data_IF_300203281470
#
_entry.id   IF_300203281470
#
_cell.length_a   1.000
_cell.length_b   1.000
_cell.length_c   1.000
_cell.angle_alpha   90.00
_cell.angle_beta   90.00
_cell.angle_gamma   90.00
#
_symmetry.space_group_name_H-M   'P 1'
#
loop_
_entity.id
_entity.type
_entity.pdbx_description
1 polymer ?
#
# COMPACT_ATOMS: atom_id res chain seq x y z
N UNK A 1 16.47 -1.96 -21.82
CA UNK A 1 14.65 -1.95 -21.00
C UNK A 1 14.50 -0.94 -20.66
N UNK A 2 15.11 -0.45 -19.88
CA UNK A 2 14.48 1.11 -18.74
C UNK A 2 13.75 1.98 -19.85
N UNK A 3 14.68 1.98 -20.93
CA UNK A 3 13.80 3.14 -22.24
C UNK A 3 12.91 2.77 -23.02
N UNK A 4 12.48 1.46 -23.02
CA UNK A 4 11.69 0.42 -23.96
C UNK A 4 10.60 0.86 -23.05
N UNK A 5 10.63 0.42 -21.62
CA UNK A 5 9.37 0.27 -20.89
C UNK A 5 8.57 2.02 -20.52
N UNK A 6 9.81 2.68 -20.37
CA UNK A 6 9.44 4.52 -20.64
C UNK A 6 8.73 4.65 -21.87
N UNK A 7 9.01 4.37 -22.95
CA UNK A 7 8.50 5.15 -24.38
C UNK A 7 7.51 4.13 -24.47
N UNK A 8 6.61 2.78 -23.91
CA UNK A 8 5.86 1.39 -24.01
C UNK A 8 4.54 2.69 -23.14
N UNK A 9 4.99 2.79 -21.75
CA UNK A 9 4.10 3.39 -21.11
C UNK A 9 3.79 4.74 -21.24
N UNK A 10 4.68 5.43 -22.21
CA UNK A 10 3.78 6.70 -22.53
C UNK A 10 3.05 6.95 -24.07
N UNK A 11 2.45 5.78 -24.22
CA UNK A 11 1.82 5.33 -25.38
C UNK A 11 0.59 4.12 -24.57
N UNK A 12 0.46 4.41 -23.08
CA UNK A 12 -0.08 2.97 -22.71
C UNK A 12 -1.69 3.00 -22.68
N UNK A 13 -2.27 4.05 -23.11
CA UNK A 13 -3.98 3.85 -23.44
C UNK A 13 -4.20 2.94 -24.91
N UNK A 14 -2.79 3.46 -25.95
CA UNK A 14 -3.30 2.56 -26.68
C UNK A 14 -2.20 1.17 -26.87
N UNK A 15 -1.27 0.51 -25.89
CA UNK A 15 -1.25 -0.93 -25.91
C UNK A 15 -1.81 -1.12 -25.05
N UNK A 16 -2.59 -0.95 -24.25
CA UNK A 16 -3.87 -1.31 -23.73
C UNK A 16 -4.85 -2.38 -24.54
N UNK A 17 -4.87 -2.18 -25.57
CA UNK A 17 -6.23 -2.31 -26.58
C UNK A 17 -5.31 -3.24 -27.83
N UNK A 18 -3.88 -2.88 -27.42
CA UNK A 18 -3.22 -3.85 -29.10
C UNK A 18 -2.82 -4.30 -28.14
N UNK A 19 -2.50 -4.63 -27.03
CA UNK A 19 -1.42 -6.01 -26.73
C UNK A 19 -2.47 -6.76 -25.30
N UNK A 20 -4.01 -6.45 -25.72
CA UNK A 20 -4.72 -7.16 -24.25
C UNK A 20 -4.51 -8.20 -23.85
N UNK A 21 -4.32 -9.08 -25.04
CA UNK A 21 -4.41 -10.48 -25.06
C UNK A 21 -2.34 -11.26 -24.59
N UNK A 22 -1.81 -10.17 -24.59
CA UNK A 22 -0.16 -10.52 -24.22
C UNK A 22 0.06 -10.16 -22.96
N UNK A 23 -0.18 -9.17 -22.43
CA UNK A 23 -0.03 -8.28 -21.03
C UNK A 23 -0.15 -9.55 -19.94
N UNK A 24 -0.78 -10.29 -19.89
CA UNK A 24 -0.97 -10.94 -18.89
C UNK A 24 0.13 -12.60 -18.79
N UNK A 25 0.60 -12.79 -20.16
CA UNK A 25 1.52 -13.55 -20.61
C UNK A 25 2.74 -13.05 -20.36
N UNK A 26 3.33 -11.99 -20.24
CA UNK A 26 4.69 -11.55 -20.07
C UNK A 26 5.27 -11.81 -18.47
N UNK A 27 6.67 -12.25 -18.97
CA UNK A 27 7.47 -12.93 -17.60
C UNK A 27 6.94 -11.63 -16.15
N UNK A 28 7.01 -12.38 -14.90
CA UNK A 28 6.59 -11.64 -13.99
C UNK A 28 7.41 -10.36 -13.89
N UNK A 29 8.64 -10.66 -14.04
CA UNK A 29 9.49 -9.54 -13.84
C UNK A 29 9.43 -8.10 -14.93
N UNK A 30 8.49 -8.40 -15.71
CA UNK A 30 8.21 -7.47 -16.86
C UNK A 30 6.94 -6.81 -16.57
N UNK A 31 5.89 -7.81 -16.15
CA UNK A 31 4.35 -7.29 -15.62
C UNK A 31 4.66 -6.42 -14.39
N UNK A 32 5.66 -7.00 -13.16
CA UNK A 32 6.06 -6.10 -12.24
C UNK A 32 6.77 -4.66 -12.39
N UNK A 33 7.39 -4.33 -13.35
CA UNK A 33 8.56 -3.36 -13.80
C UNK A 33 7.50 -2.63 -14.84
N UNK A 34 6.22 -3.00 -15.08
CA UNK A 34 5.40 -2.52 -16.04
C UNK A 34 4.28 -1.96 -15.32
N UNK A 35 3.78 -1.69 -14.29
CA UNK A 35 3.49 -1.74 -13.09
C UNK A 35 3.98 -0.55 -12.75
N UNK A 36 5.45 -0.69 -12.32
CA UNK A 36 5.96 0.51 -11.37
C UNK A 36 6.08 1.76 -12.24
N UNK A 37 6.62 1.70 -13.66
CA UNK A 37 6.68 2.39 -14.76
C UNK A 37 5.37 3.18 -15.51
N UNK A 38 4.08 2.44 -15.04
CA UNK A 38 2.69 3.19 -15.46
C UNK A 38 2.51 4.09 -14.28
N UNK A 39 2.69 3.52 -13.00
CA UNK A 39 2.61 4.82 -12.29
C UNK A 39 3.48 5.90 -12.13
N UNK A 40 4.74 5.68 -12.21
CA UNK A 40 5.66 6.43 -12.27
C UNK A 40 5.95 7.44 -13.80
N UNK A 41 5.39 7.32 -14.93
CA UNK A 41 5.25 7.57 -16.34
C UNK A 41 3.94 8.12 -16.75
N UNK A 42 3.18 7.48 -16.06
CA UNK A 42 1.60 7.93 -16.87
C UNK A 42 1.14 9.27 -16.13
N UNK A 43 0.61 10.12 -17.12
CA UNK A 43 -0.41 10.44 -16.34
C UNK A 43 -1.60 9.59 -15.52
N UNK A 44 -2.37 9.86 -14.81
CA UNK A 44 -3.54 9.07 -14.08
C UNK A 44 -2.98 8.23 -13.38
N UNK A 45 -1.63 7.58 -13.38
CA UNK A 45 -0.85 6.42 -12.66
C UNK A 45 -1.58 5.38 -13.21
N UNK A 46 -1.52 4.05 -12.01
CA UNK A 46 -1.72 2.64 -12.73
C UNK A 46 -3.61 2.77 -11.92
N UNK A 47 -4.05 2.13 -13.14
CA UNK A 47 -5.53 2.06 -12.60
C UNK A 47 -6.53 0.64 -12.71
N UNK A 48 -7.09 0.50 -11.48
CA UNK A 48 -7.79 -1.17 -11.92
C UNK A 48 -8.12 -1.54 -13.07
N UNK A 49 -7.93 -1.04 -13.95
CA UNK A 49 -7.92 -1.57 -15.21
C UNK A 49 -6.98 -1.97 -15.99
N UNK A 50 -6.07 -1.54 -15.71
CA UNK A 50 -4.10 -1.80 -16.00
C UNK A 50 -3.91 -2.97 -15.10
N UNK A 51 -4.42 -2.93 -14.04
CA UNK A 51 -3.92 -4.30 -12.67
C UNK A 51 -4.57 -5.58 -13.34
N UNK A 52 -5.92 -5.53 -13.79
CA UNK A 52 -6.38 -6.43 -14.45
C UNK A 52 -6.25 -6.52 -15.78
N UNK A 53 -5.65 -5.86 -16.61
CA UNK A 53 -4.97 -6.56 -17.49
C UNK A 53 -3.83 -7.11 -17.86
N UNK A 54 -3.17 -7.09 -16.35
CA UNK A 54 -1.90 -7.18 -16.43
C UNK A 54 -1.63 -8.64 -15.44
N UNK A 55 -2.83 -8.61 -14.28
CA UNK A 55 -2.45 -9.56 -13.55
C UNK A 55 -3.90 -10.78 -13.73
N UNK A 56 -4.61 -10.56 -14.43
CA UNK A 56 -6.11 -11.64 -14.74
C UNK A 56 -5.94 -12.31 -16.60
N UNK A 57 -6.23 -13.14 -16.95
CA UNK A 57 -6.46 -13.57 -18.19
C UNK A 57 -7.10 -12.85 -18.83
N UNK A 58 -7.03 -12.23 -20.37
CA UNK A 58 -8.31 -11.71 -21.18
C UNK A 58 -9.65 -11.85 -21.13
N UNK A 59 -10.42 -11.29 -21.11
CA UNK A 59 -11.92 -11.47 -21.08
C UNK A 59 -11.56 -12.70 -22.45
N UNK A 60 -12.56 -13.95 -22.19
CA UNK A 60 -12.87 -14.41 -23.53
C UNK A 60 -13.73 -13.48 -24.37
N UNK A 61 -13.09 -13.07 -25.41
CA UNK A 61 -14.45 -12.75 -26.56
C UNK A 61 -15.57 -13.95 -26.39
N UNK A 62 -16.50 -13.48 -26.03
CA UNK A 62 -17.66 -14.34 -26.75
C UNK A 62 -17.99 -13.77 -27.69
N UNK A 63 -17.38 -14.85 -29.20
CA UNK A 63 -17.43 -14.45 -30.65
C UNK A 63 -19.09 -14.39 -30.48
N UNK A 64 -19.95 -13.40 -30.82
CA UNK A 64 -21.61 -13.33 -30.51
C UNK A 64 -21.96 -14.03 -32.31
N UNK A 65 -21.11 -14.96 -33.28
CA UNK A 65 -21.64 -15.39 -34.21
C UNK A 65 -20.96 -16.73 -34.45
N UNK A 66 -20.69 -17.59 -33.37
CA UNK A 66 -20.35 -19.24 -34.03
C UNK A 66 -21.82 -19.62 -33.31
N UNK A 67 -23.06 -20.01 -33.96
CA UNK A 67 -23.36 -21.11 -33.80
C UNK A 67 -23.09 -22.54 -34.52
N UNK A 68 -22.05 -22.42 -34.70
CA UNK A 68 -21.11 -23.73 -34.63
C UNK A 68 -21.25 -24.75 -33.58
N UNK A 69 -21.95 -25.71 -32.87
CA UNK A 69 -21.72 -26.92 -32.34
C UNK A 69 -20.47 -27.82 -33.28
N UNK A 70 -19.36 -27.63 -32.67
CA UNK A 70 -18.52 -28.61 -32.76
C UNK A 70 -17.04 -28.75 -32.46
N UNK A 71 -16.31 -27.12 -31.78
CA UNK A 71 -15.13 -26.85 -31.76
C UNK A 71 -15.15 -26.67 -30.23
N UNK A 72 -14.93 -27.91 -29.32
CA UNK A 72 -14.41 -28.16 -27.76
C UNK A 72 -13.05 -27.78 -28.35
N UNK A 73 -11.90 -27.43 -29.08
CA UNK A 73 -11.02 -27.47 -29.23
C UNK A 73 -10.16 -26.38 -29.40
N UNK A 74 -10.16 -25.46 -27.92
CA UNK A 74 -9.54 -23.82 -28.49
C UNK A 74 -9.74 -23.16 -27.05
N UNK A 75 -10.39 -23.62 -25.87
CA UNK A 75 -10.23 -23.26 -24.29
C UNK A 75 -9.26 -22.98 -24.32
N UNK A 76 -8.24 -22.28 -24.08
CA UNK A 76 -6.54 -22.23 -23.67
C UNK A 76 -7.05 -21.78 -21.93
N UNK A 77 -6.94 -23.21 -21.32
CA UNK A 77 -7.49 -23.54 -20.11
C UNK A 77 -5.95 -22.50 -19.48
N UNK A 78 -6.34 -21.05 -18.86
CA UNK A 78 -5.65 -20.26 -18.35
C UNK A 78 -5.32 -21.57 -16.20
N UNK A 79 -4.15 -21.68 -16.46
CA UNK A 79 -4.25 -21.64 -15.00
C UNK A 79 -4.52 -20.34 -14.17
N UNK A 80 -5.18 -21.10 -13.06
CA UNK A 80 -5.51 -19.83 -11.90
C UNK A 80 -4.89 -18.86 -11.80
N UNK A 81 -5.16 -17.41 -11.51
CA UNK A 81 -4.68 -16.17 -11.80
C UNK A 81 -3.56 -16.18 -10.53
N UNK A 82 -4.05 -16.69 -8.96
CA UNK A 82 -3.37 -16.86 -7.94
C UNK A 82 -2.09 -17.70 -8.18
N UNK A 83 -1.96 -18.72 -8.97
CA UNK A 83 -0.58 -20.19 -9.17
C UNK A 83 0.01 -19.15 -10.46
N UNK A 84 -0.52 -18.37 -11.23
CA UNK A 84 0.64 -17.59 -12.58
C UNK A 84 0.88 -16.89 -11.75
N UNK A 85 0.51 -15.67 -10.96
CA UNK A 85 1.10 -15.29 -9.66
C UNK A 85 1.74 -15.16 -8.58
N UNK A 86 1.96 -16.41 -8.53
CA UNK A 86 2.82 -17.09 -7.64
C UNK A 86 3.88 -16.55 -6.69
N UNK A 87 4.67 -16.12 -8.38
CA UNK A 87 5.79 -15.75 -8.29
C UNK A 87 6.18 -14.24 -8.37
N UNK A 88 4.97 -13.58 -8.02
CA UNK A 88 4.73 -12.00 -7.80
C UNK A 88 4.84 -11.35 -6.71
N UNK A 89 6.21 -11.03 -5.53
CA UNK A 89 6.38 -10.69 -4.52
C UNK A 89 6.91 -9.73 -4.40
N UNK A 90 6.29 -8.45 -5.60
CA UNK A 90 6.75 -7.26 -5.32
C UNK A 90 5.58 -6.25 -5.77
N UNK A 91 5.02 -5.39 -5.78
CA UNK A 91 3.81 -4.90 -6.27
C UNK A 91 4.17 -3.08 -6.05
N UNK A 92 4.48 -2.18 -6.62
CA UNK A 92 4.84 -0.92 -7.00
C UNK A 92 3.71 -0.12 -7.66
N UNK A 93 2.77 0.60 -6.69
CA UNK A 93 1.50 1.25 -6.89
C UNK A 93 2.11 2.80 -6.58
N UNK A 94 3.30 3.05 -6.60
CA UNK A 94 4.18 4.51 -6.40
C UNK A 94 2.87 5.48 -7.38
N UNK A 95 2.98 6.72 -6.82
CA UNK A 95 1.84 7.67 -7.26
C UNK A 95 0.42 7.54 -7.81
N UNK A 96 -0.04 6.26 -7.61
CA UNK A 96 -1.49 5.91 -8.15
C UNK A 96 -2.70 6.05 -7.14
N UNK A 97 -2.07 5.66 -6.31
CA UNK A 97 -2.99 5.91 -4.99
C UNK A 97 -3.86 7.03 -4.83
N UNK A 98 -4.76 7.22 -4.38
CA UNK A 98 -5.35 8.35 -4.08
C UNK A 98 -5.50 9.66 -5.88
N UNK A 99 -5.30 8.91 -6.62
CA UNK A 99 -5.02 9.50 -7.91
C UNK A 99 -5.63 8.67 -8.75
N UNK A 100 -5.99 7.59 -8.90
CA UNK A 100 -6.50 6.38 -10.02
C UNK A 100 -6.69 5.36 -9.83
N UNK A 101 -5.97 4.95 -8.01
CA UNK A 101 -6.80 4.20 -6.84
C UNK A 101 -7.21 4.60 -5.91
N UNK A 102 -7.74 3.47 -5.45
CA UNK A 102 -8.57 3.61 -3.78
C UNK A 102 -7.81 2.48 -3.41
N UNK A 103 -7.23 2.48 -2.17
CA UNK A 103 -7.24 1.26 -1.33
C UNK A 103 -7.94 -0.12 -1.30
N UNK A 104 -9.39 0.84 -0.83
CA UNK A 104 -10.45 -0.22 -1.03
C UNK A 104 -10.54 -0.89 -2.34
N UNK A 105 -11.28 -0.41 -3.42
CA UNK A 105 -10.71 -1.37 -4.29
C UNK A 105 -9.76 -2.29 -5.17
N UNK A 106 -8.35 -1.45 -4.51
CA UNK A 106 -7.30 -2.41 -4.35
C UNK A 106 -7.24 -3.87 -3.44
N UNK A 107 -7.81 -4.00 -2.33
CA UNK A 107 -8.36 -4.79 -1.42
C UNK A 107 -9.51 -5.75 -2.12
N UNK A 108 -10.67 -5.30 -2.75
CA UNK A 108 -11.24 -6.14 -3.13
C UNK A 108 -11.22 -6.93 -4.41
N UNK A 109 -9.78 -6.21 -4.98
CA UNK A 109 -9.52 -7.12 -5.93
C UNK A 109 -8.40 -7.85 -5.75
N UNK A 110 -7.63 -8.05 -5.03
CA UNK A 110 -6.53 -8.47 -4.17
C UNK A 110 -6.71 -9.48 -3.79
N UNK A 111 -7.58 -9.09 -2.95
CA UNK A 111 -8.38 -10.30 -1.90
C UNK A 111 -10.55 -10.27 -1.98
N UNK A 112 -10.90 -10.76 -3.13
CA UNK A 112 -11.78 -10.92 -3.27
C UNK A 112 -12.45 -11.43 -2.44
N UNK A 113 -13.77 -10.84 -1.78
CA UNK A 113 -14.67 -11.50 -0.55
C UNK A 113 -15.13 -13.00 -1.01
N UNK A 114 -15.51 -13.75 -0.17
CA UNK A 114 -15.32 -15.45 -0.78
C UNK A 114 -16.67 -15.45 -1.48
N UNK A 115 -17.56 -14.76 -1.68
CA UNK A 115 -18.98 -14.96 -2.37
C UNK A 115 -18.94 -14.68 -3.87
N UNK A 116 -17.28 -14.10 -4.39
CA UNK A 116 -17.09 -13.68 -5.22
C UNK A 116 -16.26 -14.93 -5.74
N UNK A 117 -15.16 -15.69 -5.31
CA UNK A 117 -14.68 -16.81 -5.47
C UNK A 117 -15.59 -18.10 -6.23
N UNK A 118 -16.81 -17.97 -5.94
CA UNK A 118 -17.44 -19.42 -5.95
C UNK A 118 -18.16 -19.34 -7.35
N UNK A 119 -18.05 -17.74 -7.41
CA UNK A 119 -18.97 -17.71 -8.99
C UNK A 119 -17.80 -17.75 -10.31
N UNK A 120 -16.31 -17.85 -10.31
CA UNK A 120 -15.76 -18.45 -11.26
C UNK A 120 -15.05 -19.93 -11.10
N UNK A 121 -15.64 -20.49 -10.49
CA UNK A 121 -15.83 -22.13 -10.72
C UNK A 121 -17.28 -23.26 -11.08
N UNK A 122 -18.09 -22.56 -11.13
CA UNK A 122 -19.22 -23.47 -11.34
C UNK A 122 -19.82 -22.90 -12.89
N UNK A 123 -19.16 -23.65 -13.49
CA UNK A 123 -19.79 -23.98 -14.90
C UNK A 123 -20.57 -25.34 -14.86
N UNK A 124 -21.99 -25.20 -14.21
CA UNK A 124 -22.36 -26.55 -13.82
C UNK A 124 -23.24 -26.73 -15.39
N UNK A 125 -22.01 -27.51 -16.07
CA UNK A 125 -23.06 -29.09 -17.18
C UNK A 125 -23.21 -30.09 -16.43
N UNK A 126 -24.52 -29.77 -16.29
CA UNK A 126 -25.16 -30.96 -16.68
C UNK A 126 -24.88 -32.55 -16.34
N UNK A 127 -24.86 -32.86 -15.06
CA UNK A 127 -24.84 -34.22 -14.63
C UNK A 127 -25.70 -34.76 -14.08
N UNK A 128 -26.71 -34.52 -14.43
CA UNK A 128 -28.53 -35.50 -13.59
C UNK A 128 -28.12 -37.05 -13.79
N UNK A 129 -27.69 -37.74 -12.88
CA UNK A 129 -27.93 -38.80 -12.38
C UNK A 129 -26.51 -39.69 -11.37
N UNK A 130 -26.70 -38.63 -10.10
CA UNK A 130 -26.20 -39.78 -8.56
C UNK A 130 -26.76 -39.32 -7.87
N UNK A 131 -27.60 -40.24 -6.75
CA UNK A 131 -28.81 -40.45 -5.61
C UNK A 131 -26.99 -40.33 -4.92
N UNK A 132 -27.32 -39.91 -3.53
CA UNK A 132 -26.67 -40.13 -2.06
C UNK A 132 -25.42 -39.17 -1.31
N UNK A 133 -26.20 -38.72 -0.66
CA UNK A 133 -25.49 -37.61 0.00
C UNK A 133 -23.58 -37.90 0.86
N UNK A 134 -22.49 -37.43 0.29
CA UNK A 134 -21.74 -37.06 1.50
C UNK A 134 -21.23 -35.92 0.97
N UNK A 135 -20.53 -35.10 1.97
CA UNK A 135 -20.02 -33.69 2.01
C UNK A 135 -20.37 -32.44 1.23
N UNK A 136 -20.67 -31.50 1.91
CA UNK A 136 -20.81 -30.39 1.06
C UNK A 136 -19.28 -29.97 0.88
N UNK A 137 -18.61 -28.91 0.04
CA UNK A 137 -17.71 -28.53 -0.40
C UNK A 137 -17.94 -27.64 0.28
N UNK A 138 -16.32 -27.69 1.50
CA UNK A 138 -16.57 -26.17 2.44
C UNK A 138 -15.80 -25.19 1.45
N UNK A 139 -16.69 -24.22 1.51
CA UNK A 139 -16.07 -22.68 0.71
C UNK A 139 -14.78 -22.73 0.86
N UNK A 140 -14.34 -22.33 -0.91
CA UNK A 140 -13.18 -22.53 -0.88
C UNK A 140 -12.42 -21.08 -0.58
N UNK A 141 -11.77 -21.06 0.24
CA UNK A 141 -11.36 -20.09 0.95
C UNK A 141 -10.55 -19.00 -0.06
N UNK A 142 -11.17 -17.69 -0.08
CA UNK A 142 -10.86 -16.48 -1.64
C UNK A 142 -9.24 -16.59 -1.53
N UNK A 143 -9.22 -17.38 -2.53
CA UNK A 143 -7.59 -17.22 -2.79
C UNK A 143 -6.76 -15.88 -3.17
N UNK A 144 -6.19 -15.18 -2.44
CA UNK A 144 -5.15 -14.12 -2.69
C UNK A 144 -4.67 -14.07 -4.33
N UNK A 145 -5.16 -12.68 -4.80
CA UNK A 145 -4.41 -12.77 -6.32
C UNK A 145 -3.13 -13.05 -6.33
N UNK A 146 -2.32 -12.42 -5.25
CA UNK A 146 -0.65 -12.29 -4.91
C UNK A 146 0.00 -12.97 -3.58
N UNK A 147 -0.20 -13.97 -3.26
CA UNK A 147 -0.15 -15.01 -2.63
C UNK A 147 0.70 -14.54 -1.71
N UNK A 148 2.28 -14.47 -2.71
CA UNK A 148 3.06 -14.32 -1.79
C UNK A 148 3.97 -12.87 -2.03
N UNK A 149 2.97 -12.11 -1.77
CA UNK A 149 3.31 -10.61 -2.12
C UNK A 149 4.00 -10.01 -0.60
N UNK A 150 5.48 -9.94 -0.67
CA UNK A 150 6.30 -9.01 0.15
C UNK A 150 6.85 -8.04 0.37
N UNK A 151 6.71 -7.36 -0.59
CA UNK A 151 6.99 -6.15 -0.86
C UNK A 151 5.76 -4.90 -1.20
N UNK A 152 6.09 -3.77 -0.95
CA UNK A 152 4.91 -3.72 -1.76
C UNK A 152 5.31 -1.69 -1.41
N UNK A 153 4.94 -0.91 -2.67
CA UNK A 153 5.33 0.18 -2.44
C UNK A 153 3.94 0.99 -2.78
N UNK A 154 3.45 2.08 -1.57
CA UNK A 154 2.21 2.90 -1.91
C UNK A 154 2.70 3.84 -1.74
N UNK A 155 3.89 4.26 -2.19
CA UNK A 155 4.14 6.15 -2.11
C UNK A 155 3.20 6.83 -2.98
N UNK A 156 3.15 7.91 -2.28
CA UNK A 156 2.03 8.80 -2.49
C UNK A 156 2.55 10.13 -3.79
N UNK A 157 2.10 10.70 -4.66
CA UNK A 157 2.17 12.00 -4.84
C UNK A 157 1.94 12.77 -4.05
N UNK A 158 2.86 13.65 -3.69
CA UNK A 158 2.59 15.01 -2.68
C UNK A 158 1.19 15.61 -3.14
N UNK A 159 0.53 15.69 -4.39
CA UNK A 159 -0.43 16.89 -4.94
C UNK A 159 -1.87 15.79 -3.96
N UNK A 160 -1.44 14.52 -4.54
CA UNK A 160 -3.35 14.00 -4.16
C UNK A 160 -2.99 13.10 -2.72
N UNK A 161 -2.15 13.26 -2.03
CA UNK A 161 -1.98 12.81 -0.55
C UNK A 161 -3.19 12.79 0.04
N UNK A 162 -4.03 13.88 -0.03
CA UNK A 162 -5.25 14.25 0.65
C UNK A 162 -6.86 13.19 0.66
N UNK A 163 -6.14 12.35 -0.68
CA UNK A 163 -7.30 11.71 -1.03
C UNK A 163 -7.10 10.30 -0.47
N UNK A 164 -5.97 9.76 0.68
CA UNK A 164 -5.76 8.68 0.81
C UNK A 164 -6.60 8.77 2.17
N UNK A 165 -6.60 6.88 2.73
CA UNK A 165 -7.34 6.78 4.34
C UNK A 165 -6.48 5.89 5.04
N UNK A 166 -6.37 6.32 5.97
CA UNK A 166 -5.18 5.45 7.27
C UNK A 166 -6.51 4.61 7.49
N UNK A 167 -7.54 4.57 7.59
CA UNK A 167 -8.49 3.55 8.26
C UNK A 167 -8.55 2.19 7.24
N UNK A 168 -8.80 2.79 5.70
CA UNK A 168 -8.45 1.67 4.57
C UNK A 168 -7.39 1.00 4.69
N UNK A 169 -6.38 1.78 4.68
CA UNK A 169 -4.76 1.19 4.76
C UNK A 169 -4.59 0.08 5.83
N UNK A 170 -5.15 0.30 6.68
CA UNK A 170 -5.58 -0.40 8.22
C UNK A 170 -6.13 -1.63 8.09
N UNK A 171 -7.31 -1.78 7.54
CA UNK A 171 -8.25 -2.90 6.77
C UNK A 171 -7.08 -3.69 5.60
N UNK A 172 -6.65 -3.24 4.98
CA UNK A 172 -5.95 -3.83 3.79
C UNK A 172 -4.89 -4.51 4.27
N UNK A 173 -4.30 -3.38 5.17
CA UNK A 173 -2.80 -4.39 6.27
C UNK A 173 -3.31 -5.69 6.71
N UNK A 174 -4.37 -5.97 7.26
CA UNK A 174 -4.84 -7.23 8.09
C UNK A 174 -4.87 -8.41 6.98
N UNK A 175 -4.78 -8.31 5.51
CA UNK A 175 -4.85 -9.29 4.64
C UNK A 175 -3.56 -9.68 4.13
N UNK A 176 -2.32 -8.57 4.39
CA UNK A 176 -0.89 -8.94 4.52
C UNK A 176 0.02 -9.46 5.43
N UNK A 177 -0.42 -10.60 6.23
CA UNK A 177 0.56 -10.49 7.17
C UNK A 177 2.26 -11.27 6.78
N UNK A 178 2.30 -11.05 5.54
CA UNK A 178 3.65 -12.19 5.09
C UNK A 178 4.61 -10.73 4.62
N UNK A 179 4.02 -10.04 4.46
CA UNK A 179 4.97 -8.51 4.21
C UNK A 179 5.90 -7.85 4.75
N UNK A 180 7.07 -7.77 4.24
CA UNK A 180 8.62 -7.55 4.88
C UNK A 180 8.80 -5.87 4.17
N UNK A 181 8.79 -5.59 3.08
CA UNK A 181 8.88 -4.22 2.90
C UNK A 181 7.26 -3.30 2.35
N UNK A 182 7.84 -2.48 3.14
CA UNK A 182 6.66 -1.16 3.03
C UNK A 182 7.19 0.06 2.78
N UNK A 183 6.31 0.69 1.49
CA UNK A 183 6.76 2.16 1.21
C UNK A 183 5.48 3.13 1.84
N UNK A 184 5.78 4.19 2.46
CA UNK A 184 4.53 4.84 2.85
C UNK A 184 4.87 6.18 2.47
N UNK A 185 5.65 6.11 1.40
CA UNK A 185 6.36 7.89 1.46
C UNK A 185 5.62 8.91 0.91
N UNK A 186 5.46 9.81 1.35
CA UNK A 186 4.70 10.96 1.46
C UNK A 186 3.44 11.12 1.76
N UNK A 187 3.30 10.08 2.87
CA UNK A 187 2.16 9.90 3.19
C UNK A 187 1.33 11.00 4.20
N UNK A 188 0.49 11.66 4.40
CA UNK A 188 -0.15 12.41 5.41
C UNK A 188 0.01 12.04 6.55
N UNK A 189 -0.10 12.69 7.63
CA UNK A 189 0.17 12.46 9.59
C UNK A 189 -1.17 11.47 9.52
N UNK A 190 -0.85 10.39 10.10
CA UNK A 190 -1.72 9.42 10.31
C UNK A 190 -3.43 9.78 11.33
N UNK A 191 -4.07 9.63 11.11
CA UNK A 191 -5.60 10.10 11.40
C UNK A 191 -6.30 9.52 10.67
N UNK A 192 -7.87 9.12 12.01
CA UNK A 192 -8.75 8.19 11.31
C UNK A 192 -10.38 9.29 11.16
N UNK A 193 -9.71 10.34 11.44
CA UNK A 193 -10.42 11.36 11.43
C UNK A 193 -10.17 12.92 10.51
N UNK A 194 -9.27 12.80 8.96
CA UNK A 194 -8.80 13.81 8.58
C UNK A 194 -9.61 15.31 8.34
N UNK A 195 -10.57 14.75 8.11
CA UNK A 195 -11.98 15.93 7.66
C UNK A 195 -12.29 16.45 8.89
N UNK A 196 -12.30 16.12 10.50
CA UNK A 196 -12.71 16.59 11.71
C UNK A 196 -12.06 17.73 12.43
N UNK A 197 -10.37 17.94 11.59
CA UNK A 197 -9.60 18.45 12.01
C UNK A 197 -10.21 20.20 12.76
N UNK A 198 -10.89 20.42 11.83
CA UNK A 198 -11.71 21.51 11.84
C UNK A 198 -13.30 22.08 12.04
N UNK A 199 -13.72 20.92 12.52
CA UNK A 199 -14.71 20.36 13.36
C UNK A 199 -14.80 20.64 14.50
N UNK A 200 -15.91 21.89 14.83
CA UNK A 200 -15.84 21.38 16.03
C UNK A 200 -17.93 21.45 16.79
N UNK A 201 -17.52 20.57 17.72
CA UNK A 201 -19.38 20.38 18.30
C UNK A 201 -19.64 20.66 19.63
N UNK A 202 -20.78 21.59 19.95
CA UNK A 202 -21.24 22.49 21.43
C UNK A 202 -21.96 20.64 22.13
N UNK A 203 -21.11 20.46 23.26
CA UNK A 203 -21.93 19.61 24.37
C UNK A 203 -23.18 20.09 24.60
N UNK A 204 -24.08 19.23 25.34
CA UNK A 204 -25.57 19.33 25.81
C UNK A 204 -24.89 20.58 27.49
N UNK A 205 -24.15 20.39 27.23
CA UNK A 205 -23.63 21.61 28.71
C UNK A 205 -22.90 22.68 28.37
N UNK A 206 -23.21 23.24 26.83
CA UNK A 206 -22.61 24.14 26.42
C UNK A 206 -21.17 24.52 25.75
N UNK A 207 -20.47 23.43 26.24
CA UNK A 207 -18.65 23.94 25.55
C UNK A 207 -18.66 23.54 24.48
N UNK A 208 -17.98 24.00 23.82
CA UNK A 208 -17.25 23.70 22.60
C UNK A 208 -15.96 22.57 22.48
N UNK A 209 -16.36 21.64 21.76
CA UNK A 209 -15.35 20.53 21.63
C UNK A 209 -15.33 20.41 20.59
N UNK A 210 -13.74 20.16 20.26
CA UNK A 210 -13.35 19.34 18.52
C UNK A 210 -13.66 18.13 18.24
N UNK A 211 -14.36 18.24 17.42
CA UNK A 211 -15.12 16.56 16.97
C UNK A 211 -13.97 15.29 16.41
N UNK A 212 -12.94 16.03 16.18
CA UNK A 212 -11.69 14.77 15.82
C UNK A 212 -11.09 14.70 16.72
N UNK A 213 -11.51 15.12 18.36
CA UNK A 213 -10.51 15.03 19.28
C UNK A 213 -8.74 16.09 18.98
N UNK A 214 -8.53 16.08 17.94
CA UNK A 214 -7.69 16.50 17.53
C UNK A 214 -7.87 17.98 16.61
N UNK A 215 -6.89 18.91 17.07
CA UNK A 215 -7.45 20.23 16.06
C UNK A 215 -6.36 20.64 15.07
N UNK A 216 -6.25 21.81 14.43
CA UNK A 216 -5.25 22.07 13.42
C UNK A 216 -3.91 22.52 14.16
N UNK A 217 -3.62 22.87 15.18
CA UNK A 217 -2.54 23.71 16.40
C UNK A 217 -2.17 22.12 17.23
N UNK A 218 -3.29 20.76 17.50
CA UNK A 218 -2.77 19.91 18.59
C UNK A 218 -1.40 19.85 18.46
N UNK A 219 -0.80 19.43 17.03
CA UNK A 219 0.59 19.16 16.97
C UNK A 219 1.76 20.33 17.51
N UNK A 220 1.22 21.57 17.22
CA UNK A 220 1.99 22.76 17.20
C UNK A 220 2.01 23.31 18.56
N UNK A 221 0.83 23.46 19.47
CA UNK A 221 0.85 23.83 20.47
C UNK A 221 0.66 22.73 21.81
N UNK A 222 0.12 21.45 21.25
CA UNK A 222 -0.09 20.79 22.79
C UNK A 222 0.66 19.23 22.53
N UNK A 223 1.21 19.59 21.50
CA UNK A 223 2.08 17.89 21.25
C UNK A 223 1.52 16.93 20.86
N UNK A 224 0.19 16.95 20.71
CA UNK A 224 -0.89 15.99 21.22
C UNK A 224 -0.54 14.84 20.15
N UNK A 225 0.02 13.85 20.40
CA UNK A 225 0.33 12.94 18.86
C UNK A 225 -0.89 11.77 19.31
N UNK A 226 -1.36 11.29 20.05
CA UNK A 226 -2.50 10.64 20.44
C UNK A 226 -2.65 9.44 19.38
N UNK A 227 -3.62 10.06 18.27
CA UNK A 227 -4.31 9.48 17.15
C UNK A 227 -3.72 8.78 16.23
N UNK A 228 -2.20 9.58 16.30
CA UNK A 228 -1.45 9.28 15.10
C UNK A 228 -0.20 7.76 15.90
N UNK A 229 -0.01 8.01 16.99
CA UNK A 229 0.26 6.77 17.82
C UNK A 229 -0.72 5.58 17.72
N UNK A 230 -2.07 5.76 17.90
CA UNK A 230 -2.77 4.68 17.90
C UNK A 230 -2.92 4.12 16.49
N UNK A 231 -2.49 4.42 15.70
CA UNK A 231 -3.03 4.03 13.90
C UNK A 231 -2.29 3.48 13.74
N UNK A 232 -0.52 4.17 13.99
CA UNK A 232 0.62 3.38 13.87
C UNK A 232 0.80 2.14 14.92
N UNK A 233 0.12 1.93 15.64
CA UNK A 233 0.47 1.19 16.67
C UNK A 233 -0.70 -0.24 16.33
N UNK A 234 -1.54 0.03 15.71
CA UNK A 234 -2.87 -0.60 14.84
C UNK A 234 -1.92 -1.35 13.75
N UNK A 235 -0.89 -0.48 12.48
CA UNK A 235 -0.84 -0.60 11.30
C UNK A 235 0.86 -2.09 11.82
N UNK A 236 1.54 -1.66 13.06
CA UNK A 236 2.48 -2.46 13.58
C UNK A 236 2.30 -3.69 14.11
N UNK A 237 0.67 -3.43 14.57
CA UNK A 237 0.09 -4.88 14.95
C UNK A 237 -0.23 -5.84 13.71
N UNK A 238 -0.80 -5.07 12.73
CA UNK A 238 -1.01 -5.97 11.41
C UNK A 238 -0.20 -6.43 10.53
N UNK A 239 1.02 -5.51 10.84
CA UNK A 239 2.46 -5.69 9.86
C UNK A 239 3.59 -5.98 10.64
N UNK A 240 3.52 -6.83 11.03
CA UNK A 240 4.90 -7.59 12.45
C UNK A 240 5.78 -8.23 11.78
N UNK A 241 5.86 -8.71 10.16
CA UNK A 241 6.73 -9.45 9.81
C UNK A 241 7.15 -8.24 9.13
N UNK A 242 7.81 -7.06 9.09
CA UNK A 242 7.82 -6.07 8.47
C UNK A 242 9.53 -5.85 8.80
N UNK A 243 10.37 -5.33 7.76
CA UNK A 243 11.93 -5.54 7.58
C UNK A 243 12.36 -4.18 7.65
N UNK A 244 11.72 -3.67 6.54
CA UNK A 244 11.67 -2.41 5.68
C UNK A 244 10.50 -1.51 5.63
N UNK A 245 10.84 -0.08 6.28
CA UNK A 245 9.74 0.92 6.34
C UNK A 245 10.16 2.28 5.39
N UNK A 246 9.93 2.43 4.02
CA UNK A 246 10.27 3.94 3.99
C UNK A 246 9.14 4.91 4.24
N UNK A 247 9.39 5.61 4.72
CA UNK A 247 8.56 6.90 5.10
C UNK A 247 9.31 8.54 4.80
N UNK A 248 10.04 8.48 3.55
CA UNK A 248 10.42 9.55 2.71
C UNK A 248 8.99 10.38 2.57
N UNK A 249 9.38 11.85 3.10
CA UNK A 249 8.47 13.10 3.09
C UNK A 249 7.47 13.03 4.29
N UNK A 250 7.98 12.10 5.18
CA UNK A 250 6.95 12.48 6.14
C UNK A 250 7.33 12.82 7.21
N UNK A 251 8.48 13.36 7.63
CA UNK A 251 9.06 14.12 8.50
C UNK A 251 8.58 15.22 9.00
N UNK A 252 7.40 15.27 8.61
CA UNK A 252 6.67 16.71 9.54
C UNK A 252 5.65 15.89 10.80
N UNK A 253 5.62 14.68 10.56
CA UNK A 253 4.42 13.33 11.61
C UNK A 253 5.29 12.66 12.16
N UNK A 254 6.67 12.67 11.89
CA UNK A 254 8.06 11.74 12.15
C UNK A 254 7.96 11.63 14.63
N UNK A 255 6.97 13.00 14.79
CA UNK A 255 7.00 12.41 15.89
C UNK A 255 6.44 11.35 16.61
N UNK A 256 5.31 11.66 16.16
CA UNK A 256 4.84 10.01 16.55
C UNK A 256 5.02 8.93 16.69
N UNK A 257 6.25 8.93 16.15
CA UNK A 257 7.15 7.29 15.77
C UNK A 257 8.12 7.19 17.07
N UNK A 258 8.05 8.10 18.10
CA UNK A 258 8.75 8.16 19.30
C UNK A 258 8.55 8.80 20.64
N UNK A 259 7.14 9.48 20.17
CA UNK A 259 6.39 10.03 21.14
C UNK A 259 5.47 9.35 22.01
N UNK A 260 4.79 9.32 23.01
CA UNK A 260 4.09 8.93 23.80
C UNK A 260 2.80 9.13 24.54
N UNK A 261 2.06 8.84 24.46
CA UNK A 261 -0.08 9.29 24.96
C UNK A 261 0.23 8.29 25.87
N UNK A 262 -0.14 7.90 27.33
CA UNK A 262 -0.75 7.24 28.32
C UNK A 262 0.01 6.05 27.70
N UNK A 263 -0.45 4.98 27.91
CA UNK A 263 0.19 3.74 27.54
C UNK A 263 0.70 3.01 26.11
N UNK A 264 0.25 3.97 25.33
CA UNK A 264 0.03 4.37 23.91
C UNK A 264 1.65 4.58 23.33
N UNK A 265 1.69 3.48 22.26
CA UNK A 265 3.27 3.79 21.76
C UNK A 265 3.83 3.06 20.65
N UNK A 266 4.45 3.61 19.78
CA UNK A 266 4.81 2.54 18.72
C UNK A 266 5.30 1.34 19.15
N UNK A 267 5.21 0.08 18.98
CA UNK A 267 5.78 -0.81 19.08
C UNK A 267 7.23 -1.66 18.88
N UNK A 268 7.90 -0.94 18.84
CA UNK A 268 9.25 -0.78 18.23
C UNK A 268 10.24 -2.56 18.51
N UNK A 269 10.03 -2.90 19.28
CA UNK A 269 10.37 -4.30 20.67
C UNK A 269 9.61 -5.41 20.14
N UNK A 270 8.76 -5.40 20.46
CA UNK A 270 7.43 -6.83 20.42
C UNK A 270 6.76 -6.53 18.14
N UNK A 271 5.68 -6.31 17.91
CA UNK A 271 5.23 -6.17 17.02
C UNK A 271 6.45 -5.41 15.85
N UNK A 272 7.30 -4.41 15.88
CA UNK A 272 7.82 -3.76 14.95
C UNK A 272 9.39 -4.36 15.06
N UNK A 273 9.78 -5.21 16.08
CA UNK A 273 11.12 -5.90 16.14
C UNK A 273 11.48 -6.58 15.50
N UNK A 274 11.17 -6.84 14.15
CA UNK A 274 11.82 -7.67 12.72
C UNK A 274 12.55 -5.91 12.00
N UNK A 275 12.04 -4.46 12.33
CA UNK A 275 12.27 -3.35 11.07
C UNK A 275 13.79 -3.23 11.34
N UNK A 276 14.15 -3.43 10.03
CA UNK A 276 15.98 -3.44 10.21
C UNK A 276 16.05 -1.88 9.60
N UNK A 277 15.44 -1.58 8.74
CA UNK A 277 15.68 -0.66 8.04
C UNK A 277 14.59 0.40 7.96
N UNK A 278 14.86 1.62 8.06
CA UNK A 278 13.97 2.87 7.88
C UNK A 278 14.48 4.14 6.88
N UNK A 279 13.91 4.50 6.35
CA UNK A 279 13.79 5.51 5.18
C UNK A 279 13.28 6.38 5.41
N UNK A 280 13.64 8.05 5.89
CA UNK A 280 13.30 9.20 5.91
C UNK A 280 14.00 10.21 5.70
N UNK A 281 14.10 10.32 4.09
CA UNK A 281 14.27 11.27 3.39
C UNK A 281 13.53 12.00 3.17
N UNK A 282 13.73 13.67 2.84
CA UNK A 282 12.87 14.84 3.21
C UNK A 282 11.88 14.74 1.89
N UNK A 283 12.11 14.13 1.20
CA UNK A 283 11.31 13.57 -0.19
C UNK A 283 11.71 15.01 -1.46
N UNK A 284 12.32 16.19 -1.10
CA UNK A 284 13.05 16.92 -1.97
C UNK A 284 14.33 17.37 -1.23
N UNK A 285 14.84 17.83 -2.66
CA UNK A 285 16.59 18.12 -2.69
C UNK A 285 16.10 20.12 -2.35
N UNK A 286 17.14 20.35 -1.42
CA UNK A 286 17.29 21.94 -1.43
C UNK A 286 17.95 22.44 -2.75
N UNK A 287 17.24 23.34 -3.15
CA UNK A 287 17.83 24.19 -4.16
C UNK A 287 19.50 24.97 -3.45
N UNK A 288 20.14 25.77 -4.54
CA UNK A 288 21.21 26.58 -4.02
C UNK A 288 20.60 27.35 -3.83
N UNK A 289 19.18 28.52 -4.17
CA UNK A 289 18.72 29.49 -4.26
C UNK A 289 17.80 28.88 -2.46
N UNK A 290 17.82 28.06 -2.40
CA UNK A 290 16.61 27.46 -0.91
C UNK A 290 16.34 28.70 0.12
N UNK A 291 15.45 29.41 0.49
CA UNK A 291 15.48 30.29 1.66
C UNK A 291 15.56 29.58 2.95
N UNK A 292 16.08 30.28 3.79
CA UNK A 292 15.94 30.22 5.37
C UNK A 292 15.19 29.09 6.16
N UNK A 293 13.64 29.91 5.73
CA UNK A 293 12.67 28.60 5.94
C UNK A 293 13.33 27.43 5.01
N UNK A 294 13.17 27.24 4.20
CA UNK A 294 13.28 25.60 3.63
C UNK A 294 14.25 24.75 4.01
N UNK A 295 15.72 25.59 4.35
CA UNK A 295 16.60 25.25 4.96
C UNK A 295 16.55 24.63 6.54
N UNK A 296 15.72 25.42 6.90
CA UNK A 296 15.51 24.96 8.52
C UNK A 296 14.05 23.83 8.22
N UNK A 297 13.48 23.88 7.44
CA UNK A 297 11.96 22.87 7.42
C UNK A 297 13.11 21.63 7.28
N UNK A 298 14.17 21.45 6.34
CA UNK A 298 14.79 20.99 6.17
C UNK A 298 15.67 20.04 6.68
N UNK A 299 16.28 20.68 7.90
CA UNK A 299 16.98 20.18 8.97
C UNK A 299 16.01 20.04 10.12
N UNK A 300 15.41 20.42 10.25
CA UNK A 300 14.13 19.67 10.78
C UNK A 300 13.77 18.56 10.62
N UNK A 301 13.32 17.98 9.34
CA UNK A 301 12.76 16.81 9.06
C UNK A 301 14.13 15.54 9.10
N UNK A 302 15.39 16.13 8.88
CA UNK A 302 16.76 15.37 9.18
C UNK A 302 16.86 15.24 10.50
N UNK A 303 16.70 16.14 11.74
CA UNK A 303 16.42 15.63 13.03
C UNK A 303 15.71 15.02 13.73
N UNK A 304 14.66 15.19 13.32
CA UNK A 304 13.17 14.42 13.39
C UNK A 304 13.85 12.72 12.70
N UNK A 305 14.43 12.63 12.18
CA UNK A 305 14.58 11.11 11.95
C UNK A 305 15.92 10.57 12.22
N UNK A 306 16.86 11.27 12.82
CA UNK A 306 18.09 11.09 13.73
C UNK A 306 17.11 10.72 15.12
N UNK A 307 16.40 11.96 15.83
CA UNK A 307 15.65 11.22 17.01
C UNK A 307 14.71 10.00 17.14
N UNK A 308 14.41 9.75 16.07
CA UNK A 308 13.33 8.27 15.42
C UNK A 308 14.79 7.09 15.63
N UNK A 309 15.62 7.14 14.96
CA UNK A 309 17.17 6.28 15.25
C UNK A 309 17.41 6.43 16.53
N UNK A 310 17.81 7.25 17.53
CA UNK A 310 18.13 6.80 18.90
C UNK A 310 17.07 6.25 19.59
N UNK A 311 16.01 6.65 19.72
CA UNK A 311 14.53 6.43 20.14
C UNK A 311 14.62 4.72 20.04
N UNK A 312 14.40 4.65 18.68
CA UNK A 312 14.68 3.19 18.24
C UNK A 312 15.43 2.38 18.96
N UNK A 313 16.70 2.68 18.96
CA UNK A 313 18.02 2.18 18.88
C UNK A 313 17.55 2.20 20.48
N UNK A 314 17.63 3.26 21.17
CA UNK A 314 17.53 3.21 23.00
C UNK A 314 16.32 1.96 23.24
N UNK A 315 15.31 2.21 22.87
CA UNK A 315 14.14 1.12 22.99
C UNK A 315 14.76 -0.46 22.86
N UNK A 316 15.23 -0.82 21.61
CA UNK A 316 15.58 -1.91 21.65
C UNK A 316 17.04 -2.40 22.86
N UNK A 317 17.37 -1.42 22.93
CA UNK A 317 19.06 -1.73 23.94
C UNK A 317 18.56 -1.89 25.33
N UNK A 318 17.23 -1.21 26.01
CA UNK A 318 16.40 -1.48 26.80
C UNK A 318 15.81 -2.79 27.15
N UNK A 319 15.84 -3.50 26.02
CA UNK A 319 14.97 -4.64 26.13
C UNK A 319 16.28 -5.79 25.73
N UNK A 320 17.19 -5.23 25.49
CA UNK A 320 18.19 -6.58 25.74
C UNK A 320 18.58 -7.33 23.73
N UNK A 321 17.86 -6.14 22.88
CA UNK A 321 18.03 -7.36 21.52
C UNK A 321 19.28 -6.16 21.05
N UNK A 322 19.91 -5.71 21.73
CA UNK A 322 21.22 -5.13 21.13
C UNK A 322 20.75 -3.56 20.42
N UNK A 323 21.95 -3.16 20.11
CA UNK A 323 21.70 -1.66 19.04
C UNK A 323 22.32 -1.80 17.79
N UNK A 324 22.44 -3.00 16.86
CA UNK A 324 23.02 -3.16 15.75
C UNK A 324 22.12 -3.75 14.66
N UNK A 325 20.55 -4.11 14.68
CA UNK A 325 20.40 -3.88 14.24
C UNK A 325 18.85 -3.07 13.39
N UNK A 326 19.18 -1.69 13.62
CA UNK A 326 18.15 -0.71 12.96
C UNK A 326 19.01 0.50 12.05
N UNK A 327 18.75 0.56 10.92
CA UNK A 327 20.00 1.60 10.57
C UNK A 327 18.02 2.58 10.20
N UNK A 328 18.47 4.01 10.40
CA UNK A 328 17.92 5.26 9.70
C UNK A 328 18.50 5.96 8.54
N UNK A 329 18.26 5.68 7.01
CA UNK A 329 18.53 6.20 6.38
C UNK A 329 17.90 7.69 6.24
N UNK A 330 18.82 8.63 6.05
CA UNK A 330 18.66 10.05 6.09
C UNK A 330 19.42 10.94 5.18
N UNK A 331 18.96 11.90 4.19
CA UNK A 331 19.92 12.69 3.44
C UNK A 331 21.36 13.14 4.05
N UNK A 332 22.13 12.36 3.20
CA UNK A 332 23.76 12.97 3.38
C UNK A 332 23.39 14.66 3.38
N UNK A 333 24.06 15.68 4.61
CA UNK A 333 24.08 16.68 4.05
C UNK A 333 25.25 17.04 3.13
N UNK A 334 25.53 17.80 2.64
CA UNK A 334 26.00 18.56 1.84
C UNK A 334 26.97 19.27 3.18
N UNK A 335 28.50 18.43 3.33
CA UNK A 335 29.46 19.13 3.68
C UNK A 335 29.94 20.43 3.38
N UNK A 336 29.16 21.21 3.68
CA UNK A 336 30.04 22.81 3.52
C UNK A 336 31.39 22.78 3.80
#
# INVERSE_FOLDING_TARGET
>A
MDLVLRRFVRTWDWQMEYCRYVLYELPTRVRTALLAYIGLYSAKGVTLQDLMAILLPPPFAEDEDDESQDDEVGRTEFLPPSIVNADLSRLDLSWSLGRSLKIRDLSDFLFPPAAAAVVSEVNPKESWDAPDEETAPEPPIPAALLPNLTHLSLALDPEHAHNVSWRHLLAFATHLPNLTHLSLAFWPEPSLTPNAKLASMVTAQGQVIQYGGTGPYSHSLDNDWTEAIMVLNRLSKSLYQLEYLDLTGCGLWASALWSKSGHDMVDWVGAWSKVERIVMYAGYKLGEEAGSSDKARYEMVRENARRVERYVRGRRAEKGMGKRGIVVEIDEGEKE
#
